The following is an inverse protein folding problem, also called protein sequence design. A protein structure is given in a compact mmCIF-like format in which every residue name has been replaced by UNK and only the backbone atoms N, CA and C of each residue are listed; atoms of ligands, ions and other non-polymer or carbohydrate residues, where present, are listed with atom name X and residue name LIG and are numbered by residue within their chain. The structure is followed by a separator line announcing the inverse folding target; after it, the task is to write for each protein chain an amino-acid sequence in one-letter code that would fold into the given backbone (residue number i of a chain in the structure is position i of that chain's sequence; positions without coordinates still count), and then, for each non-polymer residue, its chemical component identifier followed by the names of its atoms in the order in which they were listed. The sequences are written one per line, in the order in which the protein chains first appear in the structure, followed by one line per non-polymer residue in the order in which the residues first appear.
data_IF_597037409340
#
_entry.id   IF_597037409340
#
_cell.length_a   1.000
_cell.length_b   1.000
_cell.length_c   1.000
_cell.angle_alpha   90.00
_cell.angle_beta   90.00
_cell.angle_gamma   90.00
#
_symmetry.space_group_name_H-M   'P 1'
#
loop_
_entity.id
_entity.type
_entity.pdbx_description
1 polymer ?
#
# COMPACT_ATOMS: atom_id res chain seq x y z
N UNK A 1 -19.25 -12.44 15.17
CA UNK A 1 -18.49 -11.85 14.22
C UNK A 1 -17.20 -11.95 13.84
N UNK A 2 -16.15 -11.66 15.14
CA UNK A 2 -14.86 -11.60 15.66
C UNK A 2 -14.28 -12.93 15.20
N UNK A 3 -14.62 -14.18 15.35
CA UNK A 3 -13.96 -15.57 15.13
C UNK A 3 -13.93 -15.34 13.70
N UNK A 4 -15.38 -15.47 12.62
CA UNK A 4 -14.71 -15.61 11.19
C UNK A 4 -13.99 -14.74 10.99
N UNK A 5 -13.83 -12.86 11.12
CA UNK A 5 -12.79 -12.56 10.78
C UNK A 5 -11.53 -12.86 10.61
N UNK A 6 -11.09 -13.37 11.64
CA UNK A 6 -9.92 -13.70 12.23
C UNK A 6 -9.34 -14.77 11.81
N UNK A 7 -10.50 -15.61 11.74
CA UNK A 7 -10.26 -17.26 10.43
C UNK A 7 -9.85 -16.36 8.83
N UNK A 8 -9.74 -15.03 8.75
CA UNK A 8 -9.58 -14.90 6.73
C UNK A 8 -8.05 -14.05 7.34
N UNK A 9 -7.94 -13.74 8.20
CA UNK A 9 -6.60 -12.70 8.56
C UNK A 9 -5.32 -13.69 9.01
N UNK A 10 -4.52 -13.92 7.80
CA UNK A 10 -3.18 -15.33 8.44
C UNK A 10 -1.93 -14.19 8.82
N UNK A 11 -1.77 -15.33 9.92
CA UNK A 11 -0.98 -14.57 11.03
C UNK A 11 0.68 -15.09 10.86
N UNK A 12 0.63 -15.46 9.29
CA UNK A 12 1.97 -15.80 9.05
C UNK A 12 3.04 -15.09 8.23
N UNK A 13 2.36 -13.99 8.25
CA UNK A 13 3.18 -12.74 7.58
C UNK A 13 4.39 -12.08 8.08
N UNK A 14 5.18 -11.81 7.16
CA UNK A 14 6.47 -11.05 8.05
C UNK A 14 5.76 -9.97 8.04
N UNK A 15 6.87 -9.27 9.02
CA UNK A 15 6.72 -8.08 9.80
C UNK A 15 8.17 -6.85 8.87
N UNK A 16 7.41 -6.12 8.21
CA UNK A 16 8.51 -5.31 7.42
C UNK A 16 8.23 -3.66 7.60
N UNK A 17 9.19 -2.82 7.45
CA UNK A 17 9.42 -1.38 7.34
C UNK A 17 8.25 -0.92 6.57
N UNK A 18 7.04 -0.83 6.76
CA UNK A 18 6.33 -0.35 5.77
C UNK A 18 6.55 1.63 5.85
N UNK A 19 5.70 2.09 4.60
CA UNK A 19 5.97 3.80 4.92
C UNK A 19 4.68 4.01 4.93
N UNK A 20 3.49 3.28 4.53
CA UNK A 20 1.59 3.29 4.93
C UNK A 20 1.15 4.43 4.65
N UNK A 21 1.93 5.36 3.40
CA UNK A 21 1.46 6.21 2.38
C UNK A 21 2.24 6.30 1.43
N UNK A 22 2.61 5.58 0.77
CA UNK A 22 3.37 4.98 -0.54
C UNK A 22 2.84 5.84 -1.71
N UNK A 23 3.15 7.31 -2.13
CA UNK A 23 2.25 8.25 -3.46
C UNK A 23 3.57 8.50 -3.77
N UNK A 24 3.41 8.75 -5.41
CA UNK A 24 4.46 9.40 -6.21
C UNK A 24 5.36 10.54 -5.88
N UNK A 25 4.64 11.79 -4.71
CA UNK A 25 4.78 12.64 -4.03
C UNK A 25 5.58 12.50 -3.18
N UNK A 26 5.74 11.45 -2.40
CA UNK A 26 6.92 10.82 -1.47
C UNK A 26 8.00 9.84 -1.90
N UNK A 27 8.28 9.62 -3.30
CA UNK A 27 9.23 9.65 -3.76
C UNK A 27 10.09 10.44 -4.42
N UNK A 28 11.21 10.66 -3.87
CA UNK A 28 11.90 11.49 -4.58
C UNK A 28 13.20 11.22 -5.53
N UNK A 29 13.10 11.59 -6.34
CA UNK A 29 14.01 11.16 -7.72
C UNK A 29 14.55 12.28 -8.81
N UNK A 30 15.95 11.99 -9.29
CA UNK A 30 16.82 13.17 -9.66
C UNK A 30 16.97 12.99 -11.19
N UNK A 31 16.64 13.37 -12.13
CA UNK A 31 17.11 13.41 -13.67
C UNK A 31 17.78 14.66 -14.15
N UNK A 32 18.81 13.96 -14.86
CA UNK A 32 19.84 15.40 -15.13
C UNK A 32 19.74 15.84 -16.73
N UNK A 33 18.31 15.93 -16.85
CA UNK A 33 18.26 16.12 -18.48
C UNK A 33 17.41 15.24 -18.74
N UNK A 34 16.78 15.47 -19.96
CA UNK A 34 15.85 14.85 -20.89
C UNK A 34 16.77 13.68 -21.57
N UNK A 35 15.35 12.63 -21.34
CA UNK A 35 16.60 11.44 -21.77
C UNK A 35 17.25 10.55 -20.75
N UNK A 36 17.31 11.28 -19.47
CA UNK A 36 18.93 10.56 -18.65
C UNK A 36 17.70 9.79 -17.55
N UNK A 37 18.40 8.60 -17.29
CA UNK A 37 17.47 8.14 -16.55
C UNK A 37 17.43 8.47 -14.85
N UNK A 38 16.52 8.03 -14.67
CA UNK A 38 15.83 8.63 -13.62
C UNK A 38 16.16 7.92 -12.49
N UNK A 39 16.87 8.49 -11.57
CA UNK A 39 17.75 7.48 -10.29
C UNK A 39 16.68 8.33 -8.73
N UNK A 40 16.08 6.92 -8.44
CA UNK A 40 15.43 7.22 -7.07
C UNK A 40 16.15 7.83 -6.12
N UNK A 41 16.13 8.64 -5.21
CA UNK A 41 16.90 9.06 -3.75
C UNK A 41 16.69 8.95 -3.23
N UNK A 42 15.19 9.01 -2.48
CA UNK A 42 14.98 8.18 -1.05
C UNK A 42 13.27 8.43 -1.34
N UNK A 43 12.81 7.88 -0.51
CA UNK A 43 11.25 7.87 0.36
C UNK A 43 11.72 8.96 0.88
N UNK A 44 10.61 10.08 1.84
CA UNK A 44 9.82 10.98 2.65
C UNK A 44 8.49 10.92 2.95
N UNK A 45 8.53 11.50 4.33
CA UNK A 45 7.35 11.40 4.59
C UNK A 45 6.71 10.47 5.28
N UNK A 46 7.51 9.78 6.29
CA UNK A 46 7.66 8.17 7.47
C UNK A 46 7.00 8.79 8.41
N UNK A 47 5.34 9.67 8.09
CA UNK A 47 4.78 9.87 9.45
C UNK A 47 3.56 8.76 9.67
N UNK A 48 3.24 8.05 9.09
CA UNK A 48 2.43 7.09 8.64
C UNK A 48 3.11 5.78 8.79
N UNK A 49 4.62 5.36 8.76
CA UNK A 49 5.58 4.50 8.51
C UNK A 49 5.58 3.94 9.52
N UNK A 50 6.05 2.64 9.45
CA UNK A 50 6.30 1.55 11.14
C UNK A 50 6.05 0.14 10.34
N UNK A 51 6.38 -0.72 11.40
CA UNK A 51 6.34 -2.01 11.25
C UNK A 51 5.51 -2.73 11.54
N UNK A 52 4.80 -3.26 10.28
CA UNK A 52 3.52 -3.87 9.92
C UNK A 52 3.70 -4.64 8.94
N UNK A 53 2.72 -5.41 9.36
CA UNK A 53 2.55 -6.73 8.23
C UNK A 53 2.85 -6.45 6.85
N UNK A 54 4.18 -7.40 6.03
CA UNK A 54 4.09 -7.21 4.72
C UNK A 54 2.83 -6.78 3.73
N UNK A 55 1.93 -7.10 4.05
CA UNK A 55 0.62 -6.72 3.13
C UNK A 55 -0.13 -5.21 3.27
N UNK A 56 0.45 -4.73 4.32
CA UNK A 56 0.17 -3.64 4.89
C UNK A 56 0.58 -2.66 3.93
N UNK A 57 1.43 -2.56 2.89
CA UNK A 57 1.81 -1.26 2.56
C UNK A 57 0.47 -1.30 1.03
N UNK A 58 0.08 -2.40 0.63
CA UNK A 58 -0.57 -2.61 -0.41
C UNK A 58 -2.27 -2.25 0.52
N UNK A 59 -2.63 -2.48 1.24
CA UNK A 59 -3.50 -1.49 2.21
C UNK A 59 -3.77 -0.23 2.11
N UNK A 60 -2.55 0.54 2.65
CA UNK A 60 -2.78 1.58 2.45
C UNK A 60 -2.91 2.37 0.95
N UNK A 61 -2.09 1.65 0.44
CA UNK A 61 -1.79 2.23 -1.18
C UNK A 61 -3.58 2.10 -1.58
N UNK A 62 -4.00 1.42 -1.82
CA UNK A 62 -5.10 1.10 -2.45
C UNK A 62 -6.19 1.96 -1.47
N UNK A 63 -6.34 2.06 -0.58
CA UNK A 63 -7.22 3.47 0.14
C UNK A 63 -7.04 4.12 0.17
N UNK A 64 -5.67 4.90 -0.24
CA UNK A 64 -5.35 6.17 -0.56
C UNK A 64 -5.74 6.64 -2.33
N UNK A 65 -6.04 6.00 -2.61
CA UNK A 65 -6.64 5.83 -4.42
C UNK A 65 -7.98 6.30 -4.51
N UNK A 66 -8.24 7.43 -4.88
CA UNK A 66 -9.67 8.23 -5.01
C UNK A 66 -10.15 7.53 -6.14
N UNK A 67 -11.45 7.55 -6.59
CA UNK A 67 -12.35 7.08 -8.12
C UNK A 67 -11.80 7.71 -9.15
N UNK A 68 -11.45 8.92 -8.74
CA UNK A 68 -11.13 10.32 -9.57
C UNK A 68 -9.41 10.72 -9.99
N UNK A 69 -8.64 9.02 -9.46
CA UNK A 69 -7.59 9.55 -9.35
C UNK A 69 -7.32 8.50 -10.63
N UNK A 70 -6.97 9.23 -11.91
CA UNK A 70 -6.03 8.66 -13.06
C UNK A 70 -4.97 7.97 -13.42
N UNK A 71 -3.80 8.58 -12.34
CA UNK A 71 -2.43 8.42 -12.35
C UNK A 71 -2.28 6.90 -12.32
N UNK A 72 -1.18 6.62 -13.46
CA UNK A 72 -0.99 5.36 -13.60
C UNK A 72 0.30 5.06 -12.05
N UNK A 73 0.45 5.48 -11.53
CA UNK A 73 1.30 5.65 -10.11
C UNK A 73 1.15 3.91 -9.53
N UNK A 74 -0.08 3.88 -9.82
CA UNK A 74 -0.86 2.12 -9.05
C UNK A 74 -0.66 1.14 -9.26
N UNK A 75 -0.34 1.20 -11.35
CA UNK A 75 0.03 -0.22 -11.93
C UNK A 75 1.46 -0.01 -11.90
N UNK A 76 2.63 1.04 -11.11
CA UNK A 76 3.82 0.97 -10.94
C UNK A 76 4.39 0.39 -9.89
N UNK A 77 3.23 0.30 -8.88
CA UNK A 77 4.17 -0.44 -8.00
C UNK A 77 4.19 -1.78 -7.79
N UNK A 78 5.44 -2.37 -7.27
CA UNK A 78 6.18 -3.47 -7.40
C UNK A 78 5.35 -4.56 -7.05
N UNK A 79 5.52 -5.92 -7.47
CA UNK A 79 4.95 -7.50 -6.97
C UNK A 79 5.22 -7.19 -5.31
N UNK A 80 6.25 -6.77 -4.97
CA UNK A 80 6.34 -6.85 -3.50
C UNK A 80 5.39 -6.11 -2.84
N UNK A 81 4.81 -5.19 -3.31
CA UNK A 81 3.65 -4.24 -2.56
C UNK A 81 2.32 -5.07 -3.20
N UNK A 82 2.02 -5.45 -4.62
CA UNK A 82 1.05 -5.37 -4.99
C UNK A 82 0.59 -7.05 -4.66
N UNK A 83 1.54 -7.80 -4.11
CA UNK A 83 1.07 -9.57 -4.05
C UNK A 83 0.06 -9.84 -3.21
N UNK A 84 -0.83 -9.35 -2.52
CA UNK A 84 -1.70 -9.52 -1.27
C UNK A 84 -2.78 -9.35 -1.73
N UNK A 85 -3.43 -9.39 -2.43
CA UNK A 85 -4.92 -9.44 -3.21
C UNK A 85 -6.12 -9.86 -2.39
N UNK A 86 -5.83 -11.13 -1.68
CA UNK A 86 -6.54 -11.63 -0.54
C UNK A 86 -6.86 -11.17 0.82
N UNK A 87 -5.51 -10.60 0.95
CA UNK A 87 -5.96 -9.59 2.32
C UNK A 87 -6.20 -8.18 2.24
N UNK A 88 -6.20 -7.81 0.72
CA UNK A 88 -6.72 -6.32 0.51
C UNK A 88 -8.48 -6.80 0.34
N UNK A 89 -8.75 -7.97 -0.07
CA UNK A 89 -10.47 -8.65 -0.37
C UNK A 89 -10.98 -8.76 0.87
N UNK A 90 -10.15 -9.27 1.44
CA UNK A 90 -10.74 -9.36 3.44
C UNK A 90 -10.76 -8.09 4.05
N UNK A 91 -9.55 -6.54 3.59
CA UNK A 91 -9.42 -5.99 4.29
C UNK A 91 -11.02 -5.22 3.87
N UNK A 92 -11.77 -5.19 2.31
CA UNK A 92 -12.95 -4.50 2.26
C UNK A 92 -14.12 -5.14 2.54
N UNK A 93 -14.19 -6.54 2.83
CA UNK A 93 -15.23 -7.01 3.20
C UNK A 93 -15.32 -7.01 4.52
N UNK A 94 -14.52 -6.23 5.17
CA UNK A 94 -14.39 -6.31 6.66
C UNK A 94 -14.69 -4.41 6.70
N UNK A 95 -14.26 -3.84 6.05
CA UNK A 95 -14.49 -2.58 5.77
C UNK A 95 -16.42 -2.26 5.73
N UNK A 96 -16.80 -3.38 4.83
CA UNK A 96 -18.24 -3.06 4.37
C UNK A 96 -19.37 -3.49 5.44
N UNK A 97 -18.66 -4.62 6.35
CA UNK A 97 -19.50 -4.79 7.21
C UNK A 97 -19.95 -3.86 8.56
N UNK A 98 -18.64 -3.17 8.87
CA UNK A 98 -18.75 -1.94 10.01
C UNK A 98 -19.13 -0.79 9.38
N UNK A 99 -18.90 -0.27 8.04
CA UNK A 99 -19.18 0.67 7.66
C UNK A 99 -21.38 0.77 7.60
N UNK A 100 -21.80 -0.42 7.22
CA UNK A 100 -22.87 -0.73 7.06
C UNK A 100 -23.69 -0.45 8.83
N UNK A 101 -23.28 -1.03 9.96
CA UNK A 101 -24.12 -0.25 10.78
C UNK A 101 -24.13 1.19 11.80
#
# INVERSE_FOLDING_TARGET
YQRWVRSLLRDTHRIALTHGDLRAHNVLAVCEGPNSHITLTGIVDWERGGWYPEYWELLKAMRTRTPDDESDWWDSLPDTISGYRNELAVDRVVEMAITVQ
#
